data_IF_565251680825
#
_entry.id   IF_565251680825
#
_cell.length_a   1.000
_cell.length_b   1.000
_cell.length_c   1.000
_cell.angle_alpha   90.00
_cell.angle_beta   90.00
_cell.angle_gamma   90.00
#
_symmetry.space_group_name_H-M   'P 1'
#
loop_
_entity.id
_entity.type
_entity.pdbx_description
1 polymer ?
#
# COMPACT_ATOMS: atom_id res chain seq x y z
N UNK A 1 43.97 14.47 33.19
CA UNK A 1 43.56 13.76 33.61
C UNK A 1 42.09 13.60 32.28
N UNK A 2 42.75 12.86 31.24
CA UNK A 2 41.80 12.60 30.44
C UNK A 2 39.97 12.31 30.96
N UNK A 3 39.21 12.94 30.22
CA UNK A 3 37.94 12.53 30.39
C UNK A 3 38.04 11.48 29.95
N UNK A 4 37.68 10.06 30.28
CA UNK A 4 37.74 8.69 29.98
C UNK A 4 36.49 8.02 29.17
N UNK A 5 36.22 7.70 28.44
CA UNK A 5 34.94 6.74 27.86
C UNK A 5 33.86 6.36 28.49
N UNK A 6 33.95 6.06 29.78
CA UNK A 6 32.31 6.42 30.88
C UNK A 6 31.70 7.75 30.97
N UNK A 7 32.05 8.59 30.55
CA UNK A 7 31.51 9.92 30.70
C UNK A 7 30.20 10.26 29.67
N UNK A 8 30.80 9.66 28.53
CA UNK A 8 29.66 10.31 27.19
C UNK A 8 28.93 9.20 26.94
N UNK A 9 28.97 7.89 27.71
CA UNK A 9 27.75 7.03 27.64
C UNK A 9 26.19 7.26 28.88
N UNK A 10 26.89 7.85 29.85
CA UNK A 10 26.05 8.69 30.76
C UNK A 10 25.32 9.75 30.11
N UNK A 11 26.21 11.13 29.45
CA UNK A 11 25.27 12.10 28.83
C UNK A 11 24.47 11.06 27.88
N UNK A 12 24.70 10.37 26.84
CA UNK A 12 23.96 9.47 26.13
C UNK A 12 22.29 9.19 26.64
N UNK A 13 22.57 8.27 27.74
CA UNK A 13 21.32 7.68 28.35
C UNK A 13 20.46 9.12 28.82
N UNK A 14 21.31 10.16 29.65
CA UNK A 14 20.36 11.79 29.67
C UNK A 14 19.45 11.73 28.61
N UNK A 15 20.41 11.97 27.40
CA UNK A 15 19.91 12.50 26.34
C UNK A 15 18.76 11.82 25.99
N UNK A 16 18.86 10.72 25.81
CA UNK A 16 17.51 9.95 25.40
C UNK A 16 16.46 9.70 26.58
N UNK A 17 16.56 9.45 28.19
CA UNK A 17 15.38 10.08 29.19
C UNK A 17 15.06 11.19 28.40
N UNK A 18 15.62 12.69 28.38
CA UNK A 18 15.19 13.78 27.93
C UNK A 18 14.49 13.81 26.92
N UNK A 19 14.55 13.49 25.86
CA UNK A 19 13.80 12.73 24.33
C UNK A 19 12.97 12.42 25.11
N UNK A 20 12.74 10.86 25.73
CA UNK A 20 11.51 10.35 25.56
C UNK A 20 10.81 11.14 26.76
N UNK A 21 10.72 11.73 27.48
CA UNK A 21 9.70 13.26 27.65
C UNK A 21 9.05 13.64 26.96
N UNK A 22 10.01 14.08 25.96
CA UNK A 22 9.11 14.93 24.96
C UNK A 22 8.19 14.64 24.03
N UNK A 23 8.53 13.06 23.94
CA UNK A 23 7.85 12.02 22.87
C UNK A 23 6.18 11.04 23.12
N UNK A 24 6.34 10.95 22.62
CA UNK A 24 4.68 10.14 22.97
C UNK A 24 5.51 8.83 23.22
N UNK A 25 4.69 7.41 23.99
CA UNK A 25 5.58 6.42 24.31
C UNK A 25 5.40 5.73 23.12
N UNK A 26 4.71 5.67 22.23
CA UNK A 26 4.39 4.98 20.63
C UNK A 26 5.71 5.33 19.68
N UNK A 27 6.08 6.77 19.95
CA UNK A 27 6.97 7.37 19.23
C UNK A 27 8.37 7.08 19.59
N UNK A 28 8.47 7.07 20.83
CA UNK A 28 9.65 6.88 21.71
C UNK A 28 10.18 5.34 21.40
N UNK A 29 9.38 4.14 21.67
CA UNK A 29 9.29 2.77 21.39
C UNK A 29 9.97 2.52 19.76
N UNK A 30 9.05 3.29 19.00
CA UNK A 30 8.97 3.21 17.57
C UNK A 30 10.79 3.38 17.10
N UNK A 31 11.46 4.58 17.43
CA UNK A 31 12.66 5.33 16.94
C UNK A 31 13.71 4.52 18.00
N UNK A 32 13.45 4.86 19.01
CA UNK A 32 14.18 4.60 20.30
C UNK A 32 15.17 3.21 20.82
N UNK A 33 13.45 2.36 20.66
CA UNK A 33 13.98 1.16 21.20
C UNK A 33 14.61 0.24 20.55
N UNK A 34 15.61 -0.28 20.89
CA UNK A 34 16.97 -1.19 20.45
C UNK A 34 17.91 -0.19 19.87
N UNK A 35 18.22 0.96 20.54
CA UNK A 35 19.27 1.74 19.72
C UNK A 35 20.44 1.66 20.97
N UNK A 36 21.89 1.30 20.74
CA UNK A 36 22.52 1.00 21.73
C UNK A 36 24.00 2.07 21.26
N UNK A 37 24.25 2.74 22.79
CA UNK A 37 25.25 3.36 22.75
C UNK A 37 26.64 2.40 22.23
N UNK A 38 27.25 2.23 21.16
CA UNK A 38 28.37 1.77 20.67
C UNK A 38 29.80 1.94 21.51
N UNK A 39 30.26 3.20 21.53
CA UNK A 39 31.36 3.85 21.72
C UNK A 39 31.51 5.31 21.69
N UNK A 40 32.84 6.30 21.58
CA UNK A 40 33.04 7.81 21.30
C UNK A 40 34.09 7.62 21.16
N UNK A 41 34.17 8.80 20.49
CA UNK A 41 35.60 9.36 19.79
C UNK A 41 36.16 10.96 20.54
N UNK A 42 36.91 11.34 20.11
CA UNK A 42 37.21 12.58 20.63
C UNK A 42 36.12 14.25 20.81
N UNK A 43 35.12 13.85 19.49
CA UNK A 43 34.05 14.49 19.38
C UNK A 43 33.22 14.02 18.86
N UNK A 44 33.06 12.94 19.14
CA UNK A 44 31.80 11.57 18.11
C UNK A 44 31.27 10.77 19.42
N UNK A 45 29.91 10.96 19.45
CA UNK A 45 29.33 9.72 20.21
C UNK A 45 28.67 8.49 19.10
N UNK A 46 29.00 7.47 18.96
CA UNK A 46 29.32 6.01 17.88
C UNK A 46 27.85 5.32 18.56
N UNK A 47 26.34 5.48 17.69
CA UNK A 47 25.15 5.14 18.12
C UNK A 47 25.14 3.80 17.29
N UNK A 48 24.64 2.45 17.51
CA UNK A 48 24.24 1.41 16.78
C UNK A 48 22.89 1.46 16.68
N UNK A 49 21.96 1.14 15.54
CA UNK A 49 20.62 1.40 15.35
C UNK A 49 20.45 0.15 14.85
N UNK A 50 19.13 -0.26 15.28
CA UNK A 50 18.76 -1.79 14.83
C UNK A 50 18.54 -1.96 12.69
N UNK A 51 18.53 -0.47 12.16
CA UNK A 51 18.03 -0.92 10.71
C UNK A 51 18.56 0.65 9.98
N UNK A 52 19.09 0.46 8.54
CA UNK A 52 18.82 1.83 7.76
C UNK A 52 18.21 2.70 7.79
N UNK A 53 16.60 1.97 8.30
CA UNK A 53 15.57 3.31 8.25
C UNK A 53 15.34 4.04 9.25
N UNK A 54 15.80 3.27 10.78
CA UNK A 54 15.74 3.99 11.85
C UNK A 54 16.73 5.03 11.83
N UNK A 55 18.06 4.90 11.12
CA UNK A 55 18.90 5.20 10.95
C UNK A 55 18.66 6.66 10.13
N UNK A 56 17.78 6.46 8.84
CA UNK A 56 17.81 7.78 8.16
C UNK A 56 16.57 8.27 8.91
N UNK A 57 15.30 8.20 9.88
CA UNK A 57 14.51 8.57 10.37
C UNK A 57 14.98 9.64 11.85
N UNK A 58 16.09 9.09 12.63
CA UNK A 58 16.93 9.61 13.25
C UNK A 58 18.03 10.74 12.88
N UNK A 59 18.34 10.18 11.54
CA UNK A 59 19.09 11.63 11.05
C UNK A 59 18.08 12.80 11.17
N UNK A 60 16.96 12.72 9.74
CA UNK A 60 16.25 13.53 9.38
C UNK A 60 15.53 14.76 10.85
N UNK A 61 14.63 13.69 11.55
CA UNK A 61 13.83 14.45 12.52
C UNK A 61 14.80 14.71 14.04
N UNK A 62 15.48 13.66 14.52
CA UNK A 62 16.24 13.57 15.85
C UNK A 62 17.71 14.25 15.76
N UNK A 63 18.21 13.73 15.46
CA UNK A 63 19.62 14.08 15.07
C UNK A 63 20.04 15.35 15.53
N UNK A 64 19.65 16.81 15.34
CA UNK A 64 19.73 18.18 15.39
C UNK A 64 19.79 18.33 17.21
N UNK A 65 18.40 17.37 17.74
CA UNK A 65 17.80 17.67 18.97
C UNK A 65 18.84 16.83 19.95
N UNK A 66 19.53 15.69 19.09
CA UNK A 66 20.67 14.62 20.03
C UNK A 66 21.91 15.58 20.37
N UNK A 67 22.28 16.30 18.80
CA UNK A 67 23.50 16.88 19.20
C UNK A 67 23.13 18.15 20.19
N UNK A 68 21.97 18.36 20.12
CA UNK A 68 21.95 19.70 21.00
C UNK A 68 21.98 19.52 22.04
N UNK A 69 21.43 18.68 22.61
CA UNK A 69 21.17 17.86 24.38
C UNK A 69 22.27 17.32 24.46
N UNK A 70 23.05 16.39 24.02
CA UNK A 70 24.22 16.15 24.13
C UNK A 70 25.60 17.15 24.48
N UNK A 71 25.18 18.40 23.51
CA UNK A 71 26.27 19.37 23.55
C UNK A 71 25.74 20.67 25.17
N UNK A 72 24.49 20.38 25.29
CA UNK A 72 24.10 20.81 26.53
C UNK A 72 24.95 20.07 27.92
N UNK A 73 24.39 18.83 27.98
CA UNK A 73 25.38 17.95 28.59
C UNK A 73 26.27 17.88 29.08
N UNK A 74 27.15 17.65 27.88
CA UNK A 74 28.95 17.73 28.06
C UNK A 74 29.34 19.03 28.23
N UNK A 75 29.20 20.18 27.70
CA UNK A 75 29.44 21.34 27.57
C UNK A 75 30.16 21.52 26.23
N UNK A 76 30.23 20.51 25.41
CA UNK A 76 31.24 20.13 24.11
C UNK A 76 29.90 20.06 23.14
N UNK A 77 30.86 20.06 21.63
CA UNK A 77 30.08 20.02 20.55
C UNK A 77 30.27 18.66 20.23
N UNK A 78 29.69 17.84 20.25
CA UNK A 78 29.48 16.69 19.84
C UNK A 78 28.86 15.80 18.82
N UNK A 79 29.24 15.48 18.06
CA UNK A 79 28.58 15.01 16.23
C UNK A 79 28.19 13.68 16.99
N UNK A 80 26.60 12.94 16.49
CA UNK A 80 26.19 11.90 16.24
C UNK A 80 26.40 10.84 15.38
N UNK A 81 26.80 9.96 15.66
CA UNK A 81 27.79 9.25 14.22
C UNK A 81 26.79 7.28 14.29
N UNK A 82 25.64 7.33 13.38
CA UNK A 82 24.76 6.41 13.45
C UNK A 82 25.48 5.06 12.81
N UNK A 83 25.29 3.90 12.87
CA UNK A 83 26.10 2.75 12.55
C UNK A 83 24.96 1.69 12.94
N UNK A 84 24.93 0.85 11.72
CA UNK A 84 23.61 0.17 11.63
C UNK A 84 24.49 -1.29 12.20
N UNK A 85 23.50 -1.93 13.20
CA UNK A 85 23.95 -3.50 13.73
C UNK A 85 24.25 -4.81 12.73
N UNK A 86 25.43 -4.45 12.87
CA UNK A 86 25.72 -6.23 12.05
C UNK A 86 25.53 -7.40 12.99
N UNK A 87 24.26 -8.20 13.09
CA UNK A 87 24.10 -9.01 14.27
C UNK A 87 25.32 -10.10 13.72
N UNK A 88 26.01 -10.21 14.84
CA UNK A 88 27.09 -11.46 14.52
C UNK A 88 26.07 -12.46 15.19
N UNK A 89 26.64 -13.79 14.52
CA UNK A 89 26.03 -15.17 15.02
C UNK A 89 27.03 -15.36 16.32
N UNK A 90 27.05 -15.47 17.44
CA UNK A 90 27.82 -16.20 18.42
C UNK A 90 27.77 -17.48 18.35
N UNK A 91 28.47 -18.55 17.68
CA UNK A 91 28.74 -20.04 18.16
C UNK A 91 29.92 -20.15 18.29
N UNK A 92 30.18 -20.62 19.15
CA UNK A 92 30.87 -21.41 20.22
C UNK A 92 32.41 -21.52 19.45
N UNK A 93 33.31 -21.47 19.87
CA UNK A 93 34.96 -21.83 19.68
C UNK A 93 34.86 -23.63 19.58
N UNK A 94 35.08 -24.13 18.04
CA UNK A 94 36.51 -25.17 18.25
C UNK A 94 37.63 -24.43 17.36
N UNK A 95 38.60 -24.30 17.84
CA UNK A 95 39.99 -24.83 16.57
C UNK A 95 40.27 -25.62 15.99
N UNK A 96 40.50 -25.62 14.85
CA UNK A 96 41.51 -25.70 14.23
C UNK A 96 42.36 -25.61 12.92
N UNK A 97 43.32 -25.25 13.16
CA UNK A 97 44.34 -24.52 11.85
C UNK A 97 44.36 -25.42 10.73
N UNK A 98 43.92 -24.62 9.80
CA UNK A 98 44.44 -24.96 7.86
C UNK A 98 44.10 -23.72 7.25
N UNK A 99 45.38 -23.22 6.77
CA UNK A 99 45.02 -22.00 6.20
C UNK A 99 44.51 -22.13 4.56
N UNK A 100 43.70 -21.80 4.18
CA UNK A 100 43.15 -21.38 2.92
C UNK A 100 43.02 -20.00 2.83
N UNK A 101 43.36 -19.50 1.36
CA UNK A 101 43.14 -18.12 1.24
C UNK A 101 41.79 -17.01 1.28
N UNK A 102 41.43 -16.57 2.00
CA UNK A 102 39.97 -15.55 1.82
C UNK A 102 40.18 -15.18 0.15
N UNK A 103 39.20 -16.15 -0.29
CA UNK A 103 38.78 -15.43 -1.92
C UNK A 103 37.40 -14.25 -1.07
N UNK A 104 37.90 -13.29 -1.51
CA UNK A 104 36.45 -11.96 -1.51
C UNK A 104 35.95 -12.22 -2.50
N UNK A 105 34.84 -13.50 -2.19
CA UNK A 105 33.50 -13.78 -2.51
C UNK A 105 32.63 -12.99 -2.26
N UNK A 106 32.24 -11.96 -3.06
CA UNK A 106 30.79 -10.89 -2.96
C UNK A 106 29.82 -12.05 -2.85
N UNK A 107 29.13 -11.94 -1.34
CA UNK A 107 28.10 -12.49 -0.53
C UNK A 107 27.01 -12.30 -2.18
N UNK A 108 26.66 -13.41 -2.79
CA UNK A 108 25.48 -13.13 -3.85
C UNK A 108 24.00 -13.12 -2.81
N UNK A 109 23.76 -11.98 -2.97
CA UNK A 109 22.21 -11.81 -2.23
C UNK A 109 21.45 -12.84 -2.62
N UNK A 110 21.31 -13.67 -2.00
CA UNK A 110 20.13 -14.41 -2.12
C UNK A 110 18.93 -13.74 -2.85
N UNK A 111 17.94 -14.58 -3.47
CA UNK A 111 16.84 -13.91 -4.46
C UNK A 111 15.90 -15.03 -4.40
N UNK A 112 14.50 -14.63 -4.13
CA UNK A 112 13.55 -15.28 -4.28
C UNK A 112 13.18 -15.24 -5.47
N UNK A 113 12.83 -16.26 -6.36
CA UNK A 113 12.57 -16.75 -7.86
C UNK A 113 11.29 -15.86 -8.33
N UNK A 114 10.54 -15.93 -7.14
CA UNK A 114 9.40 -15.46 -7.93
C UNK A 114 8.92 -13.57 -7.41
N UNK A 115 9.93 -13.25 -6.55
CA UNK A 115 9.60 -11.71 -6.11
C UNK A 115 10.27 -10.55 -6.92
N UNK A 116 9.95 -9.77 -7.11
CA UNK A 116 10.87 -8.10 -7.54
C UNK A 116 12.10 -7.98 -6.61
N UNK A 117 13.04 -8.04 -7.34
CA UNK A 117 14.27 -7.46 -6.52
C UNK A 117 13.78 -5.90 -6.34
N UNK A 118 12.92 -5.25 -6.78
CA UNK A 118 13.09 -3.57 -7.17
C UNK A 118 12.18 -3.48 -5.92
N UNK A 119 11.03 -3.99 -5.48
CA UNK A 119 10.16 -4.02 -4.48
C UNK A 119 10.99 -4.13 -3.31
N UNK A 120 11.32 -3.48 -2.24
CA UNK A 120 12.18 -3.51 -1.25
C UNK A 120 11.51 -2.38 -0.27
N UNK A 121 11.69 -1.98 0.74
CA UNK A 121 11.19 -1.07 1.86
C UNK A 121 11.69 0.16 1.70
N UNK A 122 12.90 0.23 1.01
CA UNK A 122 14.09 1.21 0.73
C UNK A 122 13.65 1.87 -0.29
N UNK A 123 12.76 1.41 -1.23
CA UNK A 123 12.06 2.15 -2.62
C UNK A 123 10.72 2.65 -2.17
N UNK A 124 10.48 1.89 -1.55
CA UNK A 124 9.10 2.53 -0.79
C UNK A 124 9.19 4.36 -0.10
N UNK A 125 8.51 4.55 -1.04
CA UNK A 125 8.84 6.57 -0.47
C UNK A 125 7.28 6.51 0.23
N UNK A 126 7.83 6.50 1.70
CA UNK A 126 6.64 6.63 3.37
C UNK A 126 6.14 7.98 3.23
N UNK A 127 4.69 8.54 3.00
CA UNK A 127 4.24 9.35 3.36
C UNK A 127 2.77 9.25 4.63
N UNK A 128 2.38 10.26 4.87
CA UNK A 128 1.24 10.41 5.61
C UNK A 128 0.45 9.37 5.44
N UNK A 129 -0.17 9.31 4.30
CA UNK A 129 -1.23 8.37 3.63
C UNK A 129 -1.04 7.20 3.66
N UNK A 130 0.67 6.78 3.65
CA UNK A 130 0.52 5.30 3.34
C UNK A 130 1.37 4.72 4.49
N UNK A 131 1.92 5.22 5.78
CA UNK A 131 2.71 5.60 7.09
C UNK A 131 2.19 4.22 7.67
N UNK A 132 1.19 3.66 7.93
CA UNK A 132 0.40 2.45 8.53
C UNK A 132 0.98 1.73 8.00
N UNK A 133 -0.01 1.28 6.58
CA UNK A 133 0.65 0.50 5.31
C UNK A 133 1.79 0.03 5.50
N UNK A 134 2.81 0.87 5.38
CA UNK A 134 4.48 0.69 5.65
C UNK A 134 5.07 -0.17 7.10
N UNK A 135 4.50 1.20 8.03
CA UNK A 135 5.14 0.21 9.01
C UNK A 135 4.07 -1.36 9.78
N UNK A 136 3.04 -1.39 9.14
CA UNK A 136 2.31 -2.47 9.28
C UNK A 136 2.89 -3.59 9.02
N UNK A 137 3.39 -3.90 7.51
CA UNK A 137 4.31 -4.78 6.75
C UNK A 137 5.91 -4.23 7.30
N UNK A 138 6.45 -3.91 7.60
CA UNK A 138 7.81 -3.76 8.19
C UNK A 138 7.16 -4.36 9.66
N UNK A 139 6.39 -4.55 10.60
CA UNK A 139 6.28 -4.95 11.62
C UNK A 139 6.36 -6.74 11.39
N UNK A 140 5.01 -6.80 10.23
CA UNK A 140 5.27 -8.06 9.76
C UNK A 140 6.82 -8.63 9.34
N UNK A 141 7.49 -8.18 8.81
CA UNK A 141 8.53 -8.63 7.88
C UNK A 141 9.45 -8.77 9.23
N UNK A 142 9.72 -8.34 10.73
CA UNK A 142 10.61 -8.36 11.22
C UNK A 142 10.30 -9.66 12.31
N UNK A 143 8.74 -9.47 11.77
CA UNK A 143 8.48 -11.18 13.11
C UNK A 143 7.19 -11.63 12.51
N UNK A 144 7.44 -12.44 11.35
CA UNK A 144 6.48 -13.02 10.59
C UNK A 144 5.73 -14.15 11.79
N UNK A 145 4.36 -14.23 11.59
CA UNK A 145 3.85 -15.11 12.63
C UNK A 145 3.00 -14.68 13.98
N UNK A 146 3.58 -13.75 14.08
CA UNK A 146 3.49 -13.27 15.80
C UNK A 146 2.33 -12.10 16.18
N UNK A 147 2.11 -11.41 14.95
CA UNK A 147 1.44 -9.95 15.64
C UNK A 147 -0.21 -9.92 14.66
N UNK A 148 0.43 -9.93 13.43
CA UNK A 148 -0.33 -9.29 12.92
C UNK A 148 -0.78 -10.52 11.11
N UNK A 149 -1.48 -11.37 11.68
CA UNK A 149 -1.95 -12.21 11.17
C UNK A 149 -3.04 -12.86 11.16
N UNK A 150 -3.97 -12.93 10.19
CA UNK A 150 -3.67 -12.73 8.59
C UNK A 150 -3.28 -11.00 8.82
N UNK A 151 -2.85 -10.35 7.59
CA UNK A 151 -2.91 -9.13 6.97
C UNK A 151 -3.22 -8.69 5.87
N UNK A 152 -4.26 -8.08 5.21
CA UNK A 152 -4.87 -7.62 4.28
C UNK A 152 -4.90 -6.10 4.06
N UNK A 153 -3.67 -5.72 2.98
CA UNK A 153 -3.56 -4.44 2.76
C UNK A 153 -4.46 -4.04 1.57
N UNK A 154 -5.58 -3.31 1.38
CA UNK A 154 -6.46 -2.90 0.34
C UNK A 154 -6.41 -1.27 0.07
N UNK A 155 -7.04 -1.22 -0.81
CA UNK A 155 -6.91 0.23 -1.74
C UNK A 155 -6.44 0.14 -2.97
N UNK A 156 -6.71 1.08 -3.77
CA UNK A 156 -7.09 1.63 -5.45
C UNK A 156 -6.30 1.28 -5.83
N UNK A 157 -5.90 1.09 -7.28
CA UNK A 157 -5.71 0.49 -8.28
C UNK A 157 -4.05 1.26 -8.43
N UNK A 158 -2.81 0.71 -8.49
CA UNK A 158 -1.84 1.54 -8.33
C UNK A 158 -1.06 2.10 -7.73
N UNK A 159 -1.30 2.00 -6.32
CA UNK A 159 -0.98 2.81 -4.56
C UNK A 159 0.02 1.82 -4.04
N UNK A 160 0.68 0.85 -4.42
CA UNK A 160 1.86 0.07 -3.98
C UNK A 160 1.49 -0.76 -3.49
N UNK A 161 0.39 -1.48 -3.51
CA UNK A 161 -0.28 -2.74 -2.72
C UNK A 161 0.88 -4.08 -3.16
N UNK A 162 1.13 -4.18 -4.28
CA UNK A 162 2.23 -5.39 -4.54
C UNK A 162 3.40 -4.94 -4.10
N UNK A 163 3.73 -3.48 -4.18
CA UNK A 163 5.23 -3.72 -3.91
C UNK A 163 5.55 -3.73 -2.53
N UNK A 164 4.59 -3.28 -1.39
CA UNK A 164 4.76 -3.26 -0.09
C UNK A 164 4.43 -5.36 0.28
N UNK A 165 3.66 -6.25 -0.61
CA UNK A 165 3.41 -7.26 -0.64
C UNK A 165 4.69 -8.15 -0.37
N UNK A 166 5.53 -7.31 -1.71
CA UNK A 166 6.52 -8.33 -1.95
C UNK A 166 8.14 -7.93 -1.23
N UNK A 167 8.13 -6.41 -0.74
CA UNK A 167 8.88 -6.41 -0.03
C UNK A 167 8.82 -6.73 1.42
N UNK A 168 8.09 -7.31 2.37
CA UNK A 168 7.69 -8.19 3.10
C UNK A 168 8.35 -9.38 2.84
N UNK A 169 8.07 -10.05 1.54
CA UNK A 169 8.91 -11.45 0.77
C UNK A 169 10.00 -11.06 0.96
N UNK A 170 10.82 -10.52 0.29
CA UNK A 170 11.81 -9.75 -0.09
C UNK A 170 13.21 -9.75 1.22
N UNK A 171 12.29 -9.20 2.58
CA UNK A 171 12.88 -8.79 3.76
C UNK A 171 12.95 -10.04 4.36
N UNK A 172 11.79 -11.05 4.59
CA UNK A 172 11.96 -12.12 5.40
C UNK A 172 12.76 -13.48 4.64
N UNK A 173 12.73 -13.20 3.33
CA UNK A 173 13.38 -14.15 2.69
C UNK A 173 14.97 -13.85 2.81
N UNK A 174 15.53 -12.39 3.32
CA UNK A 174 16.57 -11.95 3.20
C UNK A 174 17.23 -12.33 4.65
N UNK A 175 16.28 -11.98 5.57
CA UNK A 175 16.54 -12.29 6.76
C UNK A 175 16.10 -13.52 7.80
N UNK A 176 15.38 -14.10 7.04
CA UNK A 176 15.09 -15.44 8.08
C UNK A 176 15.71 -16.38 6.51
N UNK A 177 16.63 -17.03 6.30
CA UNK A 177 16.92 -17.77 5.42
C UNK A 177 16.42 -19.16 5.62
N UNK A 178 15.86 -19.54 6.59
CA UNK A 178 15.58 -20.82 7.27
C UNK A 178 13.72 -20.85 7.02
N UNK A 179 13.25 -19.85 6.60
CA UNK A 179 11.70 -19.95 6.49
C UNK A 179 11.45 -19.69 5.07
N UNK A 180 10.09 -20.74 4.72
CA UNK A 180 9.44 -20.55 3.14
C UNK A 180 8.70 -19.51 3.06
N UNK A 181 9.00 -18.57 2.11
CA UNK A 181 8.28 -17.44 1.59
C UNK A 181 7.28 -18.35 0.28
N UNK A 182 6.41 -18.31 0.41
CA UNK A 182 5.55 -18.27 -1.46
C UNK A 182 4.90 -16.98 -1.22
N UNK A 183 5.39 -16.17 -2.58
CA UNK A 183 4.56 -15.23 -3.45
C UNK A 183 3.51 -15.75 -4.81
N UNK A 184 2.37 -15.21 -4.39
CA UNK A 184 1.51 -15.92 -5.59
C UNK A 184 -0.15 -14.46 -5.99
N UNK A 185 -0.39 -14.67 -7.32
CA UNK A 185 -1.42 -13.74 -7.50
C UNK A 185 -2.65 -14.89 -7.39
N UNK A 186 -3.83 -14.38 -7.02
CA UNK A 186 -4.77 -15.48 -7.12
C UNK A 186 -5.43 -15.72 -8.61
N UNK A 187 -4.76 -15.23 -9.33
CA UNK A 187 -4.58 -15.83 -10.68
C UNK A 187 -4.07 -16.77 -10.79
N UNK A 188 -2.88 -16.83 -10.05
CA UNK A 188 -1.99 -18.05 -10.55
C UNK A 188 -2.23 -19.35 -9.35
N UNK A 189 -2.57 -18.78 -8.44
CA UNK A 189 -3.35 -19.77 -7.70
C UNK A 189 -4.48 -20.77 -8.12
N UNK A 190 -5.58 -20.00 -8.65
CA UNK A 190 -6.81 -20.08 -9.16
C UNK A 190 -6.24 -21.53 -10.08
N UNK A 191 -5.16 -20.78 -10.98
CA UNK A 191 -5.02 -22.08 -12.44
C UNK A 191 -4.01 -23.07 -12.31
N UNK A 192 -3.69 -23.05 -11.35
CA UNK A 192 -2.36 -23.88 -10.11
C UNK A 192 -3.60 -25.19 -9.81
N UNK A 193 -4.39 -24.47 -8.73
CA UNK A 193 -5.13 -25.57 -8.66
C UNK A 193 -6.37 -26.56 -9.58
N UNK A 194 -6.52 -25.77 -10.49
CA UNK A 194 -7.56 -26.29 -11.72
C UNK A 194 -6.39 -26.92 -12.22
N UNK A 195 -5.33 -26.94 -12.68
CA UNK A 195 -4.76 -27.91 -13.42
C UNK A 195 -3.81 -28.92 -12.19
N UNK A 196 -3.94 -28.71 -11.05
CA UNK A 196 -3.62 -29.73 -10.01
C UNK A 196 -5.04 -30.98 -10.01
N UNK A 197 -6.06 -30.39 -9.91
CA UNK A 197 -7.43 -31.07 -10.56
C UNK A 197 -7.11 -32.44 -11.55
N UNK A 198 -7.16 -31.48 -12.75
CA UNK A 198 -6.69 -32.15 -14.01
C UNK A 198 -5.90 -33.39 -14.40
N UNK A 199 -4.66 -32.77 -13.40
CA UNK A 199 -3.37 -33.62 -13.30
C UNK A 199 -3.43 -34.60 -12.17
N UNK A 200 -4.46 -34.73 -11.36
CA UNK A 200 -4.60 -35.38 -10.11
C UNK A 200 -3.18 -35.42 -9.31
N UNK A 201 -2.83 -34.09 -9.17
CA UNK A 201 -1.98 -33.70 -8.44
C UNK A 201 -1.75 -32.98 -6.92
N UNK A 202 -3.40 -33.07 -6.50
CA UNK A 202 -3.51 -32.23 -5.79
C UNK A 202 -2.63 -32.04 -4.25
N UNK A 203 -2.26 -33.33 -4.64
CA UNK A 203 -1.17 -33.26 -2.90
C UNK A 203 -0.25 -32.62 -3.07
N UNK A 204 0.53 -32.50 -4.18
CA UNK A 204 1.48 -31.22 -4.61
C UNK A 204 1.57 -30.39 -4.58
N UNK A 205 -0.10 -29.31 -4.92
CA UNK A 205 -0.63 -28.61 -4.81
C UNK A 205 -1.05 -27.65 -3.25
N UNK A 206 -1.23 -28.63 -2.89
CA UNK A 206 -1.51 -28.30 -0.98
C UNK A 206 -0.04 -28.61 -0.05
N UNK A 207 1.07 -29.38 -0.87
CA UNK A 207 2.20 -29.20 0.21
C UNK A 207 2.81 -28.19 -0.50
N UNK A 208 2.70 -27.27 -1.88
CA UNK A 208 3.10 -26.39 -2.17
C UNK A 208 2.66 -24.82 -1.68
N UNK A 209 1.79 -25.14 -1.01
CA UNK A 209 1.23 -23.18 -0.42
C UNK A 209 0.94 -23.90 1.35
N UNK A 210 0.73 -25.19 1.92
CA UNK A 210 0.48 -25.57 3.48
C UNK A 210 1.43 -25.55 3.81
N UNK A 211 3.04 -25.56 3.61
CA UNK A 211 4.18 -26.05 3.95
C UNK A 211 5.17 -24.59 4.02
N UNK A 212 4.55 -23.79 3.47
CA UNK A 212 5.23 -22.71 3.49
C UNK A 212 5.35 -21.91 5.01
N UNK A 213 5.97 -21.21 5.94
CA UNK A 213 6.07 -19.96 6.69
C UNK A 213 5.58 -19.01 6.37
N UNK A 214 5.82 -18.13 5.49
CA UNK A 214 5.05 -16.93 5.17
C UNK A 214 4.45 -17.37 3.22
N UNK A 215 3.30 -16.90 3.37
CA UNK A 215 2.06 -17.22 2.36
C UNK A 215 2.07 -15.26 2.12
N UNK A 216 1.81 -14.99 0.95
CA UNK A 216 2.05 -13.95 0.09
C UNK A 216 0.87 -13.95 -1.08
N UNK A 217 -0.22 -13.70 -0.73
CA UNK A 217 -1.28 -13.25 -1.94
C UNK A 217 -1.70 -11.87 -2.50
N UNK A 218 -1.55 -11.81 -3.96
CA UNK A 218 -1.91 -11.00 -4.52
C UNK A 218 -3.05 -10.92 -4.88
N UNK A 219 -3.83 -9.80 -5.04
CA UNK A 219 -5.18 -9.31 -5.30
C UNK A 219 -6.65 -10.36 -5.28
N UNK A 220 -6.17 -10.64 -4.43
CA UNK A 220 -7.83 -11.29 -3.65
C UNK A 220 -9.16 -11.07 -4.16
N UNK A 221 -9.27 -9.79 -4.65
CA UNK A 221 -10.44 -9.38 -5.51
C UNK A 221 -10.90 -10.26 -6.44
N UNK A 222 -9.94 -10.37 -7.11
CA UNK A 222 -9.97 -11.70 -8.22
C UNK A 222 -10.71 -13.46 -7.58
N UNK A 223 -10.94 -13.60 -6.30
CA UNK A 223 -11.76 -14.28 -5.98
C UNK A 223 -13.26 -14.20 -6.09
N UNK A 224 -13.39 -13.01 -6.61
CA UNK A 224 -15.23 -12.86 -7.11
C UNK A 224 -15.62 -14.27 -8.17
N UNK A 225 -16.80 -15.04 -7.53
CA UNK A 225 -17.44 -15.62 -8.96
C UNK A 225 -16.57 -16.99 -8.18
N UNK A 226 -15.39 -17.40 -7.91
CA UNK A 226 -14.44 -18.87 -7.88
C UNK A 226 -14.84 -19.62 -6.91
N UNK A 227 -15.84 -20.05 -6.75
CA UNK A 227 -16.50 -20.57 -5.74
C UNK A 227 -15.42 -22.20 -4.80
N UNK A 228 -14.64 -23.12 -6.26
CA UNK A 228 -13.67 -23.90 -6.22
C UNK A 228 -12.14 -23.36 -5.71
N UNK A 229 -12.11 -22.32 -5.78
CA UNK A 229 -10.76 -21.61 -5.72
C UNK A 229 -10.85 -21.09 -4.05
N UNK A 230 -11.95 -20.50 -3.75
CA UNK A 230 -11.98 -20.10 -2.06
C UNK A 230 -12.38 -21.04 -1.73
N UNK A 231 -12.98 -22.13 -2.09
CA UNK A 231 -13.06 -23.41 -0.89
C UNK A 231 -11.51 -24.05 -0.84
N UNK A 232 -10.56 -23.69 -1.63
CA UNK A 232 -9.53 -24.37 -1.21
C UNK A 232 -8.48 -23.42 -0.49
N UNK A 233 -8.66 -22.30 -1.10
CA UNK A 233 -7.93 -21.28 -0.47
C UNK A 233 -8.75 -20.65 1.22
N UNK A 234 -9.58 -21.50 1.63
CA UNK A 234 -10.12 -21.31 3.05
C UNK A 234 -9.45 -22.55 3.54
N UNK A 235 -9.11 -23.56 3.04
CA UNK A 235 -8.62 -24.87 3.69
C UNK A 235 -7.49 -24.62 3.61
N UNK A 236 -6.94 -24.02 2.96
CA UNK A 236 -5.00 -23.78 2.96
C UNK A 236 -4.99 -22.68 4.21
N UNK A 237 -5.55 -21.46 3.73
CA UNK A 237 -5.80 -20.26 5.24
C UNK A 237 -5.65 -21.32 6.30
N UNK A 238 -6.97 -22.12 6.75
CA UNK A 238 -6.80 -22.64 7.88
C UNK A 238 -5.43 -23.31 8.75
N UNK A 239 -4.71 -24.56 7.78
CA UNK A 239 -3.80 -24.96 7.34
C UNK A 239 -2.64 -24.18 8.14
N UNK A 240 -2.81 -23.04 7.88
CA UNK A 240 -1.15 -22.03 7.78
C UNK A 240 -1.20 -21.50 9.13
N UNK A 241 -2.69 -21.05 9.20
CA UNK A 241 -3.36 -20.13 10.42
C UNK A 241 -3.45 -20.85 11.97
N UNK A 242 -3.76 -22.44 12.38
CA UNK A 242 -3.75 -23.51 13.04
C UNK A 242 -1.63 -23.64 13.49
N UNK A 243 -1.16 -23.52 12.25
CA UNK A 243 0.46 -23.88 12.25
C UNK A 243 1.02 -22.38 12.70
N UNK A 244 0.56 -21.70 13.17
CA UNK A 244 1.02 -20.19 13.34
C UNK A 244 1.74 -19.25 11.97
N UNK A 245 1.58 -19.61 10.72
CA UNK A 245 2.05 -19.09 9.56
C UNK A 245 1.66 -17.54 9.10
N UNK A 246 2.63 -16.83 8.51
CA UNK A 246 2.14 -15.31 8.47
C UNK A 246 1.29 -15.66 7.29
N UNK A 247 0.66 -15.30 6.85
CA UNK A 247 -0.53 -15.07 5.43
C UNK A 247 -0.27 -13.25 5.52
N UNK A 248 -0.52 -12.99 4.27
CA UNK A 248 -0.62 -11.25 3.39
C UNK A 248 -1.37 -10.92 2.75
N UNK A 249 -1.86 -10.77 2.75
CA UNK A 249 -3.28 -10.86 1.26
C UNK A 249 -3.00 -8.89 0.94
N UNK A 250 -3.61 -8.76 -0.41
CA UNK A 250 -3.90 -8.04 -0.96
C UNK A 250 -4.84 -7.63 -1.60
N UNK A 251 -5.90 -5.89 -1.76
CA UNK A 251 -7.11 -5.94 -2.62
C UNK A 251 -6.91 -4.60 -3.25
N UNK A 252 -7.95 -4.86 -4.12
CA UNK A 252 -8.33 -3.61 -4.69
C UNK A 252 -9.68 -2.45 -3.89
N UNK A 253 -9.76 -3.59 -3.04
CA UNK A 253 -10.90 -2.63 -2.30
C UNK A 253 -11.12 -3.50 -0.63
N UNK A 254 -11.71 -2.94 0.43
CA UNK A 254 -12.29 -3.71 1.27
C UNK A 254 -12.96 -5.24 0.63
N UNK A 255 -12.74 -5.88 1.88
CA UNK A 255 -13.14 -7.39 1.35
C UNK A 255 -15.07 -7.69 1.60
N UNK A 256 -15.28 -6.25 2.35
CA UNK A 256 -17.30 -6.51 2.30
C UNK A 256 -17.59 -5.61 0.82
N UNK A 257 -16.82 -5.25 0.20
CA UNK A 257 -16.72 -4.91 -1.10
C UNK A 257 -16.75 -5.85 -2.35
N UNK A 258 -16.04 -7.37 -1.99
CA UNK A 258 -16.00 -7.87 -2.67
C UNK A 258 -17.21 -9.11 -3.09
N UNK A 259 -17.94 -8.43 -4.10
CA UNK A 259 -18.90 -9.63 -4.49
C UNK A 259 -18.48 -11.51 -4.25
N UNK A 260 -19.43 -12.02 -4.10
CA UNK A 260 -19.96 -13.16 -4.13
C UNK A 260 -18.52 -14.06 -3.43
N UNK A 261 -18.02 -13.25 -2.86
CA UNK A 261 -16.75 -13.94 -1.31
C UNK A 261 -17.70 -14.41 -0.43
N UNK A 262 -17.48 -16.15 -0.33
CA UNK A 262 -18.09 -16.80 0.84
C UNK A 262 -18.28 -16.08 2.63
N UNK A 263 -18.94 -16.25 3.20
CA UNK A 263 -18.83 -15.52 4.30
C UNK A 263 -17.63 -16.10 5.10
N UNK A 264 -17.20 -17.32 5.03
CA UNK A 264 -16.53 -17.91 5.52
C UNK A 264 -14.91 -16.97 5.38
N UNK A 265 -14.60 -17.09 4.16
CA UNK A 265 -13.41 -16.67 3.61
C UNK A 265 -13.66 -15.11 4.27
N UNK A 266 -14.65 -14.44 3.80
CA UNK A 266 -14.76 -13.58 4.14
C UNK A 266 -14.57 -13.09 5.84
N UNK A 267 -15.14 -13.69 7.16
CA UNK A 267 -14.67 -13.57 8.32
C UNK A 267 -13.34 -13.76 8.81
N UNK A 268 -12.55 -14.74 8.07
CA UNK A 268 -11.22 -14.76 7.68
C UNK A 268 -10.14 -13.89 7.48
N UNK A 269 -10.38 -12.90 6.69
CA UNK A 269 -9.86 -11.61 6.26
C UNK A 269 -9.96 -10.72 7.27
N UNK A 270 -11.52 -10.83 7.58
CA UNK A 270 -11.52 -9.50 8.53
C UNK A 270 -11.18 -9.94 10.13
N UNK A 271 -10.93 -11.09 10.22
CA UNK A 271 -10.21 -10.96 11.78
C UNK A 271 -9.07 -10.61 11.85
N UNK A 272 -7.95 -10.53 10.82
CA UNK A 272 -6.42 -9.98 11.22
C UNK A 272 -6.75 -8.71 11.08
N UNK A 273 -5.63 -8.22 10.61
CA UNK A 273 -5.13 -6.55 10.60
C UNK A 273 -5.94 -6.39 9.13
N UNK A 274 -6.57 -5.01 8.87
CA UNK A 274 -6.59 -4.62 7.59
C UNK A 274 -6.61 -3.24 7.75
N UNK A 275 -5.98 -2.79 6.41
CA UNK A 275 -4.72 -1.61 6.28
C UNK A 275 -5.46 -0.95 5.16
N UNK A 276 -5.94 0.30 4.68
CA UNK A 276 -5.87 0.66 3.80
C UNK A 276 -4.89 1.63 3.41
N UNK A 277 -4.30 1.77 1.99
CA UNK A 277 -3.75 2.31 1.16
C UNK A 277 -4.35 3.13 0.62
N UNK A 278 -3.90 4.41 0.64
CA UNK A 278 -4.72 5.49 0.63
C UNK A 278 -3.63 6.36 -0.78
N UNK A 279 -4.45 7.21 -1.69
CA UNK A 279 -3.62 7.60 -2.43
C UNK A 279 -2.52 9.04 -2.18
N UNK A 280 -0.97 9.30 -2.24
CA UNK A 280 -0.15 9.88 -1.77
C UNK A 280 -0.44 11.46 -1.98
N UNK A 281 -0.48 12.02 -1.17
CA UNK A 281 -0.17 13.60 -0.90
C UNK A 281 0.49 14.48 -2.16
N UNK A 282 0.37 15.48 -1.93
CA UNK A 282 1.58 16.01 -3.01
C UNK A 282 2.95 16.19 -2.82
N UNK A 283 3.14 15.69 -1.64
CA UNK A 283 4.73 15.97 -1.28
C UNK A 283 5.34 14.50 -1.65
N UNK A 284 4.58 13.67 -0.93
CA UNK A 284 5.17 12.21 -1.19
C UNK A 284 4.81 11.87 -2.32
N UNK A 285 4.05 12.56 -3.82
CA UNK A 285 4.14 12.12 -5.05
C UNK A 285 5.42 13.00 -5.45
N UNK A 286 6.00 14.47 -5.35
CA UNK A 286 6.79 14.52 -5.07
C UNK A 286 7.92 13.45 -4.99
N UNK A 287 7.87 13.16 -4.24
CA UNK A 287 9.22 12.43 -3.28
C UNK A 287 9.32 10.94 -4.27
N UNK A 288 8.12 10.38 -4.63
CA UNK A 288 8.28 9.22 -5.43
C UNK A 288 9.17 10.02 -6.70
N UNK A 289 8.34 10.38 -7.34
CA UNK A 289 8.82 11.06 -9.34
C UNK A 289 10.17 11.09 -8.89
N UNK A 290 10.55 11.90 -7.77
CA UNK A 290 12.29 12.25 -7.66
C UNK A 290 12.76 11.10 -7.67
N UNK A 291 12.58 10.24 -6.42
CA UNK A 291 13.49 8.69 -6.47
C UNK A 291 13.29 8.22 -7.84
N UNK A 292 12.16 7.98 -8.80
CA UNK A 292 12.12 7.52 -9.67
C UNK A 292 12.52 7.79 -10.96
N UNK A 293 13.29 9.38 -11.09
CA UNK A 293 14.36 10.12 -12.10
C UNK A 293 15.18 9.59 -11.44
N UNK A 294 16.08 9.73 -10.32
CA UNK A 294 17.44 9.47 -9.70
C UNK A 294 17.76 8.03 -10.36
N UNK A 295 16.83 6.97 -10.04
CA UNK A 295 16.83 5.73 -10.38
C UNK A 295 16.94 5.20 -11.80
N UNK A 296 16.33 5.98 -12.90
CA UNK A 296 16.40 6.29 -14.42
C UNK A 296 17.69 7.42 -14.27
N UNK A 297 18.43 7.88 -13.80
CA UNK A 297 19.52 8.51 -13.82
C UNK A 297 19.12 9.63 -14.88
N UNK A 298 18.05 10.14 -15.30
CA UNK A 298 17.63 11.25 -16.27
C UNK A 298 17.26 12.40 -15.50
N UNK A 299 17.90 13.66 -16.58
CA UNK A 299 17.81 15.03 -15.59
C UNK A 299 16.14 15.65 -16.60
N UNK A 300 15.37 15.86 -15.19
CA UNK A 300 14.28 16.83 -15.50
C UNK A 300 14.16 17.74 -14.22
N UNK A 301 13.72 18.97 -15.26
CA UNK A 301 13.23 20.26 -14.50
C UNK A 301 12.44 19.69 -13.82
N UNK A 302 12.66 20.72 -12.07
CA UNK A 302 11.78 20.76 -11.12
C UNK A 302 10.33 20.85 -11.95
N UNK A 303 10.26 22.35 -12.43
CA UNK A 303 9.03 22.73 -12.87
C UNK A 303 8.14 21.31 -13.68
N UNK A 304 8.77 20.76 -14.36
CA UNK A 304 8.13 19.55 -14.81
C UNK A 304 7.76 18.52 -14.00
N UNK A 305 8.39 18.42 -13.21
CA UNK A 305 8.31 17.35 -11.68
C UNK A 305 7.02 17.92 -10.81
N UNK A 306 6.69 19.35 -10.67
CA UNK A 306 5.84 19.91 -10.54
C UNK A 306 4.50 19.98 -11.03
N UNK A 307 4.39 19.96 -12.51
CA UNK A 307 3.16 20.13 -13.60
C UNK A 307 3.47 18.22 -13.48
N UNK A 308 3.39 17.42 -13.61
CA UNK A 308 2.81 15.93 -13.26
C UNK A 308 2.43 15.93 -12.02
N UNK A 309 3.10 16.25 -10.97
CA UNK A 309 2.39 16.00 -9.73
C UNK A 309 1.15 16.82 -9.53
N UNK A 310 0.75 17.74 -9.96
CA UNK A 310 -0.13 18.91 -9.84
C UNK A 310 -1.67 18.38 -10.59
N UNK A 311 -1.32 17.51 -11.62
CA UNK A 311 -2.36 16.90 -12.63
C UNK A 311 -2.66 15.74 -12.35
N UNK A 312 -1.40 15.04 -11.89
CA UNK A 312 -1.61 13.14 -11.68
C UNK A 312 -1.83 13.54 -10.55
N UNK A 313 -2.44 13.04 -9.88
CA UNK A 313 -3.24 12.70 -8.49
C UNK A 313 -3.92 11.65 -8.14
N UNK A 314 -4.31 10.51 -9.12
CA UNK A 314 -4.98 9.70 -9.18
C UNK A 314 -3.93 8.48 -8.29
N UNK A 315 -3.02 7.93 -8.85
CA UNK A 315 -2.24 6.83 -8.66
C UNK A 315 -0.45 7.08 -8.84
N UNK A 316 -0.05 6.19 -8.14
CA UNK A 316 1.77 6.13 -8.20
C UNK A 316 1.83 5.58 -9.44
N UNK A 317 0.96 4.85 -10.47
CA UNK A 317 1.41 3.77 -11.22
C UNK A 317 1.23 4.83 -12.71
N UNK A 318 -0.10 5.84 -12.76
CA UNK A 318 0.06 6.78 -13.75
C UNK A 318 0.98 7.84 -13.26
N UNK A 319 1.66 8.25 -12.46
CA UNK A 319 2.95 8.61 -12.25
C UNK A 319 3.82 8.49 -12.97
N UNK A 320 4.64 7.32 -12.78
CA UNK A 320 5.32 6.08 -13.31
C UNK A 320 5.50 6.34 -15.12
N UNK A 321 3.53 6.55 -15.33
CA UNK A 321 3.84 6.71 -17.15
C UNK A 321 3.89 7.96 -17.44
N UNK A 322 3.22 8.42 -16.91
CA UNK A 322 3.72 10.14 -17.48
C UNK A 322 5.09 10.31 -17.58
N UNK A 323 6.05 10.50 -16.72
CA UNK A 323 7.46 10.07 -16.58
C UNK A 323 8.19 9.62 -17.92
N UNK A 324 7.64 7.96 -17.69
CA UNK A 324 7.72 7.04 -19.08
C UNK A 324 7.53 7.49 -20.23
N UNK A 325 6.57 8.25 -20.57
CA UNK A 325 6.11 8.99 -21.58
C UNK A 325 7.22 9.87 -21.98
N UNK A 326 7.23 11.11 -21.21
CA UNK A 326 8.47 11.65 -21.29
C UNK A 326 9.96 11.37 -21.72
N UNK A 327 10.10 10.77 -20.83
CA UNK A 327 12.13 9.96 -20.59
C UNK A 327 11.42 9.47 -22.58
N UNK A 328 10.67 8.32 -22.91
CA UNK A 328 10.43 8.03 -23.91
C UNK A 328 10.34 9.18 -25.31
N UNK A 329 9.93 9.89 -24.91
CA UNK A 329 10.05 11.09 -25.99
C UNK A 329 11.19 11.89 -26.20
N UNK A 330 12.24 12.57 -25.40
CA UNK A 330 12.88 12.51 -25.10
C UNK A 330 14.12 11.48 -26.15
N UNK A 331 14.32 10.44 -25.14
CA UNK A 331 15.12 9.30 -25.91
C UNK A 331 14.86 9.56 -27.36
N UNK A 332 13.21 9.30 -27.91
CA UNK A 332 13.70 8.86 -29.15
C UNK A 332 13.18 10.21 -30.66
N UNK A 333 13.43 11.31 -29.75
CA UNK A 333 13.16 12.73 -30.55
C UNK A 333 14.60 13.26 -30.62
N UNK A 334 15.33 13.34 -29.47
CA UNK A 334 17.05 13.48 -29.18
C UNK A 334 16.58 14.89 -28.98
N UNK A 335 15.55 14.83 -27.76
CA UNK A 335 15.35 16.23 -27.50
C UNK A 335 15.02 16.72 -26.17
N UNK A 336 15.69 17.39 -25.40
CA UNK A 336 15.54 17.65 -23.80
C UNK A 336 13.94 18.23 -23.26
N UNK A 337 13.89 17.92 -22.23
CA UNK A 337 12.37 17.86 -21.89
C UNK A 337 12.38 18.73 -21.13
N UNK A 338 11.08 19.72 -21.79
CA UNK A 338 11.49 21.08 -21.30
C UNK A 338 9.52 21.38 -20.69
N UNK A 339 9.39 22.20 -20.29
CA UNK A 339 7.68 22.48 -19.69
C UNK A 339 6.87 22.15 -20.69
N UNK A 340 7.82 23.29 -21.72
CA UNK A 340 6.37 22.91 -23.50
C UNK A 340 6.27 21.72 -23.11
N UNK A 341 7.39 21.42 -23.74
CA UNK A 341 7.71 19.97 -24.47
C UNK A 341 6.38 18.76 -23.23
N UNK A 342 6.57 19.13 -22.39
CA UNK A 342 5.98 18.19 -21.01
C UNK A 342 4.66 18.20 -21.02
N UNK A 343 3.49 19.62 -21.57
CA UNK A 343 2.42 19.84 -21.55
C UNK A 343 2.26 19.91 -22.97
N UNK A 344 2.46 19.52 -23.84
CA UNK A 344 2.42 19.08 -24.94
C UNK A 344 2.08 17.43 -24.89
N UNK A 345 3.57 17.08 -24.64
CA UNK A 345 2.96 15.02 -24.45
C UNK A 345 1.95 14.56 -23.37
N UNK A 346 2.08 15.65 -22.17
CA UNK A 346 1.20 15.18 -21.40
C UNK A 346 -0.53 15.54 -21.85
N UNK A 347 -0.59 15.98 -22.39
CA UNK A 347 -1.89 16.44 -22.22
C UNK A 347 -3.06 15.47 -22.42
N UNK A 348 -2.99 14.58 -22.80
CA UNK A 348 -3.85 13.39 -23.11
C UNK A 348 -3.88 13.38 -21.37
N UNK A 349 -2.83 12.80 -20.51
CA UNK A 349 -3.13 12.46 -19.27
C UNK A 349 -3.22 13.49 -18.14
N UNK A 350 -3.33 14.93 -18.76
CA UNK A 350 -3.83 16.63 -18.33
C UNK A 350 -5.37 16.20 -18.46
N UNK A 351 -5.99 15.85 -19.92
CA UNK A 351 -7.28 16.02 -20.39
C UNK A 351 -8.07 14.84 -20.51
N UNK A 352 -7.35 13.69 -19.49
CA UNK A 352 -7.99 12.36 -19.01
C UNK A 352 -8.79 13.79 -17.88
N UNK A 353 -10.00 13.69 -18.10
CA UNK A 353 -10.60 14.31 -16.89
C UNK A 353 -10.63 13.96 -15.69
N UNK A 354 -9.72 14.54 -15.02
CA UNK A 354 -10.20 14.64 -13.45
C UNK A 354 -11.67 14.38 -13.69
N UNK A 355 -11.76 13.39 -13.66
CA UNK A 355 -13.33 12.85 -13.13
C UNK A 355 -14.10 14.12 -12.46
N UNK A 356 -14.20 15.17 -13.18
CA UNK A 356 -15.21 16.21 -12.79
C UNK A 356 -16.26 15.29 -11.93
N UNK A 357 -15.46 15.32 -10.54
CA UNK A 357 -16.55 14.55 -9.73
C UNK A 357 -17.82 14.07 -9.98
N UNK A 358 -18.42 13.07 -10.45
CA UNK A 358 -19.49 13.02 -11.14
C UNK A 358 -20.57 13.21 -10.10
N UNK A 359 -21.05 14.36 -9.82
CA UNK A 359 -21.51 14.63 -8.18
C UNK A 359 -22.96 14.28 -8.19
N UNK A 360 -23.19 13.42 -6.94
CA UNK A 360 -24.50 13.00 -6.98
C UNK A 360 -25.27 13.92 -7.77
N UNK A 361 -25.47 15.49 -7.31
CA UNK A 361 -26.49 16.40 -8.16
C UNK A 361 -26.64 16.59 -9.44
N UNK A 362 -25.21 16.74 -10.18
CA UNK A 362 -25.20 15.89 -11.66
C UNK A 362 -26.66 14.96 -12.09
N UNK A 363 -26.40 13.64 -11.46
CA UNK A 363 -27.00 12.77 -11.76
C UNK A 363 -28.54 12.23 -11.52
N UNK A 364 -28.53 13.09 -10.38
CA UNK A 364 -29.87 14.00 -10.00
C UNK A 364 -30.67 14.43 -11.10
N UNK A 365 -29.85 15.64 -11.51
CA UNK A 365 -30.44 16.95 -12.55
C UNK A 365 -30.57 16.03 -13.54
N UNK A 366 -29.64 14.77 -14.30
CA UNK A 366 -30.01 14.30 -15.39
C UNK A 366 -30.87 12.96 -15.77
N UNK A 367 -30.80 12.39 -14.49
CA UNK A 367 -32.05 11.60 -14.12
C UNK A 367 -33.42 12.36 -13.48
N UNK A 368 -33.59 13.48 -12.99
CA UNK A 368 -34.88 14.31 -13.35
C UNK A 368 -35.63 14.76 -14.53
N UNK A 369 -34.59 15.06 -15.30
CA UNK A 369 -35.02 16.03 -16.51
C UNK A 369 -35.43 14.64 -17.38
N UNK A 370 -34.94 12.93 -17.82
CA UNK A 370 -34.93 12.07 -18.29
C UNK A 370 -36.69 11.91 -18.04
N UNK A 371 -36.96 12.01 -16.00
CA UNK A 371 -38.16 11.37 -16.20
C UNK A 371 -39.37 12.17 -15.75
N UNK A 372 -38.38 13.55 -16.47
CA UNK A 372 -39.84 14.85 -16.01
C UNK A 372 -40.05 15.22 -14.57
N UNK A 373 -38.92 14.85 -13.70
CA UNK A 373 -38.99 15.08 -12.23
C UNK A 373 -37.91 16.55 -11.97
N UNK A 374 -38.51 17.17 -10.82
CA UNK A 374 -37.52 17.98 -10.60
C UNK A 374 -36.69 17.40 -9.68
N UNK A 375 -35.29 18.26 -8.92
CA UNK A 375 -34.32 17.74 -8.23
C UNK A 375 -35.34 17.63 -6.65
N UNK A 376 -36.03 18.50 -6.57
CA UNK A 376 -37.08 18.39 -5.15
C UNK A 376 -38.05 17.26 -5.05
N UNK A 377 -38.11 16.64 -6.05
CA UNK A 377 -39.30 15.37 -5.87
C UNK A 377 -37.96 13.85 -5.87
N UNK A 378 -36.96 13.65 -6.35
CA UNK A 378 -36.02 13.19 -6.07
C UNK A 378 -35.20 12.75 -4.89
N UNK A 379 -35.47 14.32 -3.74
CA UNK A 379 -34.95 14.08 -2.50
C UNK A 379 -36.25 14.16 -1.28
N UNK A 380 -37.64 14.49 -1.94
CA UNK A 380 -38.55 14.52 -1.44
C UNK A 380 -38.87 13.29 -0.65
N UNK A 381 -39.88 13.20 -0.06
CA UNK A 381 -40.77 12.33 0.96
C UNK A 381 -41.72 11.10 0.27
N UNK A 382 -42.29 11.58 -1.43
CA UNK A 382 -43.22 10.91 -1.91
C UNK A 382 -42.69 9.50 -2.00
N UNK A 383 -43.66 8.85 -2.18
CA UNK A 383 -43.29 7.46 -2.47
C UNK A 383 -44.21 6.82 -3.63
N UNK A 384 -45.17 7.11 -4.32
CA UNK A 384 -46.20 7.18 -5.55
C UNK A 384 -44.07 6.41 -7.00
N UNK A 385 -45.05 5.54 -7.86
CA UNK A 385 -44.12 4.65 -8.35
C UNK A 385 -43.41 5.79 -9.52
N UNK A 386 -44.39 6.69 -9.67
CA UNK A 386 -43.58 7.76 -10.69
C UNK A 386 -42.41 8.13 -10.26
N UNK A 387 -42.27 8.49 -9.29
CA UNK A 387 -41.13 9.09 -8.05
C UNK A 387 -40.21 8.05 -7.62
N UNK A 388 -40.37 7.13 -7.02
CA UNK A 388 -40.09 6.41 -6.12
C UNK A 388 -38.70 5.74 -7.39
N UNK A 389 -39.36 4.91 -8.86
CA UNK A 389 -38.14 4.35 -9.45
C UNK A 389 -37.38 4.99 -10.07
N UNK A 390 -37.90 6.23 -10.67
CA UNK A 390 -36.75 7.10 -10.95
C UNK A 390 -35.37 7.63 -9.58
N UNK A 391 -36.11 7.53 -8.75
CA UNK A 391 -35.05 7.45 -7.63
C UNK A 391 -34.09 6.58 -7.23
N UNK A 392 -34.97 5.48 -7.31
CA UNK A 392 -33.77 4.26 -7.21
C UNK A 392 -32.50 4.29 -8.06
N UNK A 393 -33.13 4.53 -9.65
CA UNK A 393 -32.00 4.33 -10.77
C UNK A 393 -31.43 5.31 -10.49
N UNK A 394 -30.93 6.60 -9.90
CA UNK A 394 -30.51 7.92 -9.39
C UNK A 394 -29.68 7.44 -8.19
N UNK A 395 -30.43 6.40 -7.14
CA UNK A 395 -29.19 6.14 -6.28
C UNK A 395 -28.42 5.10 -6.64
N UNK A 396 -28.79 4.10 -7.45
CA UNK A 396 -28.00 3.06 -8.48
C UNK A 396 -26.90 3.99 -9.66
N UNK A 397 -27.19 4.56 -9.88
CA UNK A 397 -26.43 5.72 -10.63
C UNK A 397 -25.11 6.44 -10.12
N UNK A 398 -25.71 6.94 -8.75
CA UNK A 398 -25.00 7.34 -7.98
C UNK A 398 -23.68 6.34 -7.58
N UNK A 399 -24.20 5.42 -6.71
CA UNK A 399 -23.27 4.42 -6.47
C UNK A 399 -22.25 3.64 -7.79
N UNK A 400 -22.60 3.36 -8.68
CA UNK A 400 -21.84 2.90 -10.15
C UNK A 400 -20.72 3.51 -10.58
N UNK A 401 -21.11 5.20 -10.41
CA UNK A 401 -20.64 6.36 -10.89
C UNK A 401 -19.95 6.99 -10.02
N UNK A 402 -20.12 7.11 -8.86
CA UNK A 402 -19.15 7.80 -7.99
C UNK A 402 -18.49 6.83 -6.97
N UNK A 403 -17.46 7.69 -6.17
CA UNK A 403 -17.07 7.11 -5.01
C UNK A 403 -17.92 7.03 -3.61
N UNK A 404 -19.19 7.57 -3.55
CA UNK A 404 -19.54 7.87 -2.51
C UNK A 404 -20.27 6.84 -1.47
N UNK A 405 -20.10 6.58 -0.56
CA UNK A 405 -20.77 5.34 0.12
C UNK A 405 -22.25 5.25 -0.21
N UNK A 406 -22.72 4.48 0.65
CA UNK A 406 -24.01 3.88 0.60
C UNK A 406 -24.73 4.86 1.32
N UNK A 407 -23.97 5.59 2.64
CA UNK A 407 -24.60 6.46 3.79
C UNK A 407 -24.66 7.91 3.13
N UNK A 408 -23.46 8.26 2.82
CA UNK A 408 -23.39 9.39 1.79
C UNK A 408 -24.50 10.28 0.20
N UNK A 409 -24.82 8.77 -0.16
CA UNK A 409 -25.68 8.80 -1.14
C UNK A 409 -27.26 9.13 -0.51
N UNK A 410 -27.14 8.26 0.21
CA UNK A 410 -28.37 8.63 1.52
C UNK A 410 -29.02 9.90 1.80
N UNK A 411 -27.97 10.66 2.23
CA UNK A 411 -27.94 11.68 2.73
C UNK A 411 -28.53 12.98 1.84
N UNK A 412 -27.37 12.57 0.40
CA UNK A 412 -28.19 13.33 -0.69
C UNK A 412 -29.45 13.30 -1.06
N UNK A 413 -29.91 12.28 -1.20
CA UNK A 413 -31.08 11.46 -1.89
C UNK A 413 -32.32 11.85 -0.58
N UNK A 414 -32.42 13.23 0.79
CA UNK A 414 -33.36 13.54 1.70
C UNK A 414 -33.08 12.87 2.83
N UNK A 415 -31.94 12.14 3.37
CA UNK A 415 -31.64 12.00 4.76
C UNK A 415 -32.47 10.39 4.97
N UNK A 416 -31.72 9.87 3.61
CA UNK A 416 -32.48 8.23 3.76
C UNK A 416 -30.94 7.03 4.03
N UNK A 417 -31.50 6.31 4.64
CA UNK A 417 -30.83 5.16 5.40
C UNK A 417 -29.88 4.63 4.17
N UNK A 418 -28.93 4.08 4.59
CA UNK A 418 -28.11 3.01 3.52
C UNK A 418 -29.07 2.03 3.20
N UNK A 419 -29.69 1.48 4.09
CA UNK A 419 -30.16 0.26 3.81
C UNK A 419 -31.33 0.58 2.54
N UNK A 420 -32.51 1.79 2.44
CA UNK A 420 -32.68 1.85 1.31
C UNK A 420 -31.71 2.44 0.25
N UNK A 421 -30.75 2.86 0.56
CA UNK A 421 -29.54 2.92 -1.17
C UNK A 421 -29.03 1.27 -1.42
N UNK A 422 -28.60 0.71 -0.84
CA UNK A 422 -28.56 -0.59 -1.09
C UNK A 422 -29.79 -1.14 -1.80
N UNK A 423 -31.31 -1.50 -1.38
CA UNK A 423 -32.10 -2.41 -1.80
C UNK A 423 -32.52 -1.61 -3.35
N UNK A 424 -32.32 0.09 -3.40
CA UNK A 424 -32.48 0.53 -4.19
C UNK A 424 -31.70 -0.01 -5.29
N UNK A 425 -30.62 -0.62 -5.14
CA UNK A 425 -29.26 -0.81 -5.94
C UNK A 425 -29.72 -2.06 -6.43
N UNK A 426 -29.79 -2.83 -5.49
CA UNK A 426 -30.12 -4.57 -5.51
C UNK A 426 -31.54 -4.77 -6.37
N UNK A 427 -32.53 -3.67 -6.29
CA UNK A 427 -34.11 -3.49 -7.05
C UNK A 427 -33.63 -2.94 -8.96
N UNK A 428 -32.97 -2.71 -8.71
CA UNK A 428 -32.53 -1.87 -10.02
C UNK A 428 -32.00 -3.00 -10.88
N UNK A 429 -30.55 -4.05 -10.40
CA UNK A 429 -29.73 -5.02 -11.08
C UNK A 429 -30.71 -5.96 -11.04
N UNK A 430 -31.72 -6.22 -10.11
CA UNK A 430 -32.45 -7.34 -10.49
C UNK A 430 -33.79 -7.42 -11.46
N UNK A 431 -33.81 -5.96 -11.95
CA UNK A 431 -35.38 -5.60 -12.64
C UNK A 431 -34.64 -5.02 -13.85
N UNK A 432 -32.84 -4.79 -14.34
CA UNK A 432 -32.90 -4.76 -15.39
C UNK A 432 -32.34 -6.24 -16.22
N UNK A 433 -32.12 -7.59 -15.11
CA UNK A 433 -32.17 -8.85 -15.48
C UNK A 433 -33.94 -9.38 -16.03
N UNK A 434 -35.06 -8.62 -15.52
CA UNK A 434 -36.01 -9.31 -16.06
C UNK A 434 -36.87 -8.39 -16.79
N UNK A 435 -36.10 -7.25 -17.63
CA UNK A 435 -36.58 -6.20 -18.10
C UNK A 435 -35.78 -5.65 -19.14
N UNK A 436 -35.71 -6.49 -20.07
CA UNK A 436 -34.80 -5.73 -21.74
C UNK A 436 -34.66 -4.52 -21.93
N UNK A 437 -35.52 -3.80 -21.60
CA UNK A 437 -35.72 -2.35 -21.97
C UNK A 437 -34.97 -1.55 -21.51
N UNK A 438 -35.01 -1.78 -19.65
CA UNK A 438 -34.03 -0.59 -18.52
C UNK A 438 -32.76 -0.88 -18.82
N UNK A 439 -31.78 -1.45 -19.35
CA UNK A 439 -30.88 -1.75 -19.36
C UNK A 439 -30.33 -0.89 -20.52
N UNK A 440 -30.57 -0.84 -21.12
CA UNK A 440 -30.42 0.25 -22.85
C UNK A 440 -30.48 1.97 -22.30
N UNK A 441 -31.85 1.77 -21.39
CA UNK A 441 -32.15 3.18 -20.40
C UNK A 441 -31.36 3.77 -19.71
N UNK A 442 -30.38 2.61 -18.32
CA UNK A 442 -29.41 2.94 -17.63
C UNK A 442 -28.55 2.91 -18.63
N UNK A 443 -27.98 2.25 -19.44
CA UNK A 443 -26.76 2.73 -20.56
C UNK A 443 -26.79 4.12 -21.29
N UNK A 444 -27.83 4.88 -21.72
CA UNK A 444 -28.21 6.13 -22.10
C UNK A 444 -27.82 7.23 -20.86
N UNK A 445 -28.31 6.58 -19.99
CA UNK A 445 -28.30 7.67 -18.72
C UNK A 445 -27.10 7.83 -18.47
N UNK A 446 -25.88 6.68 -18.40
CA UNK A 446 -24.56 6.68 -18.03
C UNK A 446 -23.94 7.68 -19.19
N UNK A 447 -24.09 7.12 -20.56
CA UNK A 447 -23.72 7.94 -21.47
C UNK A 447 -23.79 9.49 -21.16
N UNK A 448 -25.10 10.18 -20.98
CA UNK A 448 -25.35 11.39 -20.78
C UNK A 448 -25.11 11.90 -19.93
N UNK A 449 -24.77 11.09 -18.68
CA UNK A 449 -23.72 11.26 -17.38
C UNK A 449 -22.40 12.18 -17.52
N UNK A 450 -21.57 10.67 -18.22
CA UNK A 450 -20.55 11.01 -18.87
C UNK A 450 -20.04 12.57 -19.97
N UNK A 451 -21.11 12.46 -20.69
CA UNK A 451 -21.19 13.56 -21.64
C UNK A 451 -21.14 14.93 -21.14
N UNK A 452 -22.24 15.01 -20.32
CA UNK A 452 -22.62 16.25 -19.49
C UNK A 452 -21.21 16.31 -18.64
N UNK A 453 -20.16 15.71 -18.16
CA UNK A 453 -19.33 15.83 -17.52
C UNK A 453 -17.73 16.65 -17.82
N UNK A 454 -17.84 15.56 -19.27
CA UNK A 454 -16.82 16.12 -19.83
C UNK A 454 -16.49 17.28 -20.35
#
# INVERSE_FOLDING_TARGET
MEPGKKGYEAFWKEAIRDISEDLSEQEFSTWFQGIEFSGSGDSQVLITVPSSFVKDQITQKYLTRLEEKLQELSGQRLSVKLSVQKKSSSRGAHDDSRGQKLDEGATRKRQHPNLNREYTFERFIIGESNSFAANAALAIAKNPGTGYNPCLIYGGVGLGKTHLIQAIGNSVYREFPDLKVAYVTVETFANEFILSIQKKTGHQFKNKYRSVDVLLIDDVHFLEGKEGTQEELFHTFNALYDANKQMVFTSDRPVSEIRSLSDRLRSRFERGLNVDLQPPNYETRIAILNRKIEEKKVNIPDEVVELICRNVNTNVRDLEKALTKLIAYAELVNKDITLEISRQQLKDFFAQPSQKNITIELIQKIVGDYFGLSYKDLRGKRRTKAVAFPRQVAMYLSRELTEYSTTEVGAEFGGRDHTTVMHACQKIEDRMKLDPNLEPTVQALVKKIKETNA
#
